data_IF_741012090813
#
_entry.id   IF_741012090813
#
_cell.length_a   1.000
_cell.length_b   1.000
_cell.length_c   1.000
_cell.angle_alpha   90.00
_cell.angle_beta   90.00
_cell.angle_gamma   90.00
#
_symmetry.space_group_name_H-M   'P 1'
#
loop_
_entity.id
_entity.type
_entity.pdbx_description
1 polymer ?
#
# COMPACT_ATOMS: atom_id res chain seq x y z
N UNK A 1 -2.74 -16.95 9.86
CA UNK A 1 -2.50 -15.53 10.35
C UNK A 1 -1.58 -14.89 9.40
N UNK A 2 -2.08 -14.32 8.60
CA UNK A 2 -1.13 -12.82 7.35
C UNK A 2 -0.70 -12.33 9.24
N UNK A 3 0.96 -12.10 9.33
CA UNK A 3 1.98 -11.35 9.66
C UNK A 3 1.23 -10.44 8.98
N UNK A 4 0.88 -9.26 9.31
CA UNK A 4 0.65 -7.75 8.63
C UNK A 4 1.25 -6.85 9.63
N UNK A 5 1.80 -5.65 9.77
CA UNK A 5 2.38 -4.73 10.68
C UNK A 5 1.01 -4.03 10.70
N UNK A 6 1.01 -3.41 11.73
CA UNK A 6 -0.08 -1.79 12.25
C UNK A 6 0.54 -1.28 12.64
N UNK A 7 0.50 0.04 12.07
CA UNK A 7 0.73 1.66 12.86
C UNK A 7 -0.44 1.97 13.43
N UNK A 8 -0.03 2.57 14.89
CA UNK A 8 -0.85 3.17 15.90
C UNK A 8 -0.62 3.81 16.40
N UNK A 9 -1.37 5.38 16.38
CA UNK A 9 -0.92 6.45 17.09
C UNK A 9 -1.77 7.06 17.77
N UNK A 10 -2.29 7.03 19.00
CA UNK A 10 -3.47 7.57 19.15
C UNK A 10 -3.08 9.02 18.98
N UNK A 11 -2.32 9.91 19.69
CA UNK A 11 -2.09 10.93 19.79
C UNK A 11 -2.28 11.68 18.04
N UNK A 12 -2.34 10.86 17.03
CA UNK A 12 -2.18 11.26 15.57
C UNK A 12 -4.38 10.94 15.46
N UNK A 13 -4.48 9.92 15.99
CA UNK A 13 -5.68 9.32 15.36
C UNK A 13 -5.56 8.23 14.46
N UNK A 14 -4.48 7.94 14.48
CA UNK A 14 -4.22 6.77 12.80
C UNK A 14 -3.89 5.38 13.17
N UNK A 15 -4.91 4.55 12.56
CA UNK A 15 -4.74 3.04 12.61
C UNK A 15 -4.50 2.51 11.15
N UNK A 16 -2.82 2.40 10.51
CA UNK A 16 -2.83 2.09 9.33
C UNK A 16 -2.29 0.70 9.32
N UNK A 17 -2.84 -0.12 8.40
CA UNK A 17 -2.17 -1.33 7.75
C UNK A 17 -1.09 -1.33 6.76
N UNK A 18 0.37 -1.60 6.78
CA UNK A 18 1.42 -1.39 6.28
C UNK A 18 1.74 -3.27 5.85
N UNK A 19 1.52 -3.14 4.25
CA UNK A 19 1.70 -3.96 3.40
C UNK A 19 3.09 -3.36 2.71
N UNK A 20 4.46 -3.99 3.06
CA UNK A 20 6.01 -3.61 2.39
C UNK A 20 6.15 -4.98 1.45
N UNK A 21 6.91 -4.61 0.25
CA UNK A 21 7.07 -5.27 -0.81
C UNK A 21 8.44 -5.02 -1.29
N UNK A 22 9.08 -5.89 -1.29
CA UNK A 22 11.22 -5.24 -1.80
C UNK A 22 11.20 -6.29 -2.84
N UNK A 23 11.67 -5.66 -4.33
CA UNK A 23 12.26 -6.51 -4.96
C UNK A 23 13.58 -5.96 -5.16
N UNK A 24 14.79 -6.80 -4.76
CA UNK A 24 15.88 -6.59 -5.75
C UNK A 24 16.19 -6.74 -7.12
N UNK A 25 15.72 -8.20 -7.58
CA UNK A 25 15.89 -8.66 -8.88
C UNK A 25 14.61 -8.98 -9.70
N UNK A 26 14.54 -8.22 -10.77
CA UNK A 26 13.73 -8.62 -11.61
C UNK A 26 13.09 -9.85 -11.35
N UNK A 27 11.81 -10.32 -11.49
CA UNK A 27 10.81 -12.27 -11.20
C UNK A 27 10.07 -11.91 -11.96
N UNK A 28 8.94 -12.97 -11.67
CA UNK A 28 7.54 -12.95 -11.06
C UNK A 28 6.99 -12.13 -10.43
N UNK A 29 7.45 -11.91 -9.51
CA UNK A 29 6.82 -10.91 -8.23
C UNK A 29 6.48 -9.78 -8.62
N UNK A 30 5.71 -9.41 -9.27
CA UNK A 30 5.20 -8.51 -10.22
C UNK A 30 3.83 -8.69 -10.82
N UNK A 31 3.57 -10.07 -11.23
CA UNK A 31 2.41 -10.29 -11.39
C UNK A 31 1.23 -10.72 -10.01
N UNK A 32 2.31 -10.58 -9.00
CA UNK A 32 1.52 -10.64 -7.80
C UNK A 32 0.66 -8.98 -7.42
N UNK A 33 0.98 -8.08 -7.69
CA UNK A 33 1.16 -6.82 -7.33
C UNK A 33 -0.69 -6.74 -7.33
N UNK A 34 -1.53 -7.19 -8.49
CA UNK A 34 -2.72 -7.17 -8.91
C UNK A 34 -2.83 -8.26 -7.48
N UNK A 35 -2.96 -8.85 -7.33
CA UNK A 35 -3.65 -9.57 -5.90
C UNK A 35 -3.58 -9.06 -4.61
N UNK A 36 -2.28 -8.26 -4.62
CA UNK A 36 -2.37 -7.25 -3.94
C UNK A 36 -3.17 -6.27 -3.09
N UNK A 37 -3.54 -5.66 -4.70
CA UNK A 37 -4.19 -4.86 -4.47
C UNK A 37 -5.72 -5.48 -4.23
N UNK A 38 -6.30 -6.57 -4.54
CA UNK A 38 -7.65 -7.21 -4.84
C UNK A 38 -7.62 -7.60 -3.16
N UNK A 39 -6.80 -8.49 -2.72
CA UNK A 39 -6.45 -8.10 -1.26
C UNK A 39 -6.76 -6.99 -0.40
N UNK A 40 -6.16 -5.81 -0.62
CA UNK A 40 -6.39 -4.83 -0.26
C UNK A 40 -7.72 -4.32 -0.08
N UNK A 41 -8.68 -4.31 -1.04
CA UNK A 41 -9.85 -3.40 -1.37
C UNK A 41 -11.15 -4.73 -0.85
N UNK A 42 -10.68 -6.14 -1.29
CA UNK A 42 -11.67 -7.54 -0.70
C UNK A 42 -11.61 -7.89 0.65
N UNK A 43 -10.36 -7.97 1.17
CA UNK A 43 -10.36 -9.27 2.33
C UNK A 43 -10.14 -8.29 3.71
N UNK A 44 -9.19 -7.14 3.34
CA UNK A 44 -8.13 -6.69 4.12
C UNK A 44 -9.41 -5.57 5.64
N UNK A 45 -9.86 -5.76 6.53
CA UNK A 45 -10.68 -5.29 6.93
C UNK A 45 -10.21 -3.73 7.51
N UNK A 46 -9.12 -3.12 7.47
CA UNK A 46 -8.85 -1.62 7.90
C UNK A 46 -8.87 -1.47 6.59
N UNK A 47 -9.47 0.09 6.74
CA UNK A 47 -9.91 1.28 5.84
C UNK A 47 -8.84 2.31 5.31
N UNK A 48 -7.43 2.40 6.02
CA UNK A 48 -6.19 2.67 5.56
C UNK A 48 -5.52 2.05 5.76
N UNK A 49 -4.82 1.74 4.31
CA UNK A 49 -4.18 0.46 3.97
C UNK A 49 -2.57 1.53 2.83
N UNK A 50 -1.62 1.44 4.06
CA UNK A 50 -0.21 1.46 3.18
C UNK A 50 0.40 0.45 2.64
N UNK A 51 0.64 0.57 1.36
CA UNK A 51 1.41 -0.33 0.58
C UNK A 51 2.69 0.17 0.17
N UNK A 52 4.04 0.04 0.67
CA UNK A 52 5.40 -0.04 0.63
C UNK A 52 6.09 -0.91 -0.38
N UNK A 53 6.43 -0.18 -1.40
CA UNK A 53 6.80 -0.82 -2.74
C UNK A 53 8.36 -0.08 -2.96
N UNK A 54 9.35 -0.97 -2.89
CA UNK A 54 10.52 -0.57 -3.32
C UNK A 54 11.87 -1.46 -3.62
N UNK A 55 12.68 -0.97 -4.21
CA UNK A 55 13.88 -1.88 -4.58
C UNK A 55 13.90 -1.71 -5.96
N UNK A 56 14.99 -1.95 -6.92
CA UNK A 56 15.14 -1.06 -8.28
C UNK A 56 14.52 -3.01 -9.23
N UNK A 57 14.29 -3.97 -8.82
CA UNK A 57 13.55 -4.96 -9.30
C UNK A 57 12.37 -5.02 -9.97
N UNK A 58 11.94 -3.82 -9.44
CA UNK A 58 10.39 -3.98 -10.22
C UNK A 58 10.44 -3.15 -11.55
N UNK A 59 9.16 -3.94 -12.20
CA UNK A 59 8.78 -3.40 -13.50
C UNK A 59 8.47 -1.99 -13.27
N UNK A 60 8.68 -0.96 -13.69
CA UNK A 60 8.02 0.30 -14.06
C UNK A 60 6.24 0.46 -14.44
N UNK A 61 6.45 -0.61 -14.80
CA UNK A 61 4.66 -0.86 -15.84
C UNK A 61 3.84 -1.45 -14.38
N UNK A 62 4.49 -2.29 -13.75
CA UNK A 62 3.88 -3.02 -12.77
C UNK A 62 3.73 -1.85 -11.43
N UNK A 63 4.68 -1.17 -11.23
CA UNK A 63 4.18 0.03 -10.48
C UNK A 63 3.18 0.69 -10.93
N UNK A 64 3.24 1.54 -11.83
CA UNK A 64 2.05 2.15 -12.11
C UNK A 64 1.01 1.55 -12.37
N UNK A 65 0.88 0.45 -12.32
CA UNK A 65 -0.39 -0.27 -12.54
C UNK A 65 -1.02 0.02 -11.46
N UNK A 66 -0.31 -0.47 -10.32
CA UNK A 66 -0.99 -0.70 -8.94
C UNK A 66 -1.30 0.99 -8.69
N UNK A 67 -0.55 2.35 -8.74
CA UNK A 67 -0.46 3.31 -8.17
C UNK A 67 -1.96 3.68 -9.40
N UNK A 68 -1.86 3.50 -10.49
CA UNK A 68 -3.12 3.98 -11.52
C UNK A 68 -4.54 2.95 -10.76
N UNK A 69 -4.17 1.63 -10.17
CA UNK A 69 -5.87 1.07 -9.38
C UNK A 69 -5.78 1.75 -8.64
N UNK A 70 -5.21 1.85 -7.61
CA UNK A 70 -5.67 2.59 -6.35
C UNK A 70 -6.16 4.08 -6.78
N UNK A 71 -5.60 4.92 -7.31
CA UNK A 71 -6.02 5.84 -7.96
C UNK A 71 -7.37 6.21 -8.75
N UNK A 72 -7.47 5.05 -9.45
CA UNK A 72 -9.10 4.83 -10.16
C UNK A 72 -9.81 4.23 -9.13
N UNK A 73 -9.67 4.06 -8.02
CA UNK A 73 -10.54 2.98 -7.24
C UNK A 73 -11.12 1.72 -7.85
N UNK A 74 -9.78 1.10 -9.00
CA UNK A 74 -10.43 0.21 -9.89
C UNK A 74 -11.15 -1.14 -9.04
N UNK A 75 -12.13 -1.91 -9.47
CA UNK A 75 -12.68 -2.69 -9.20
C UNK A 75 -13.33 -2.66 -7.41
N UNK A 76 -13.22 -1.57 -7.15
CA UNK A 76 -14.49 -1.52 -5.97
C UNK A 76 -15.65 -1.55 -5.94
N UNK A 77 -16.14 -1.68 -4.95
CA UNK A 77 -17.77 -1.75 -4.90
C UNK A 77 -18.16 -0.42 -3.25
N UNK A 78 -19.07 -0.06 -4.16
CA UNK A 78 -20.24 1.08 -3.06
C UNK A 78 -19.50 0.73 -1.61
N UNK A 79 -19.34 -0.72 -0.88
CA UNK A 79 -18.96 -0.80 0.26
C UNK A 79 -17.32 -0.67 0.32
N UNK A 80 -16.18 -0.97 -0.60
CA UNK A 80 -15.34 -0.53 -0.18
C UNK A 80 -14.18 0.57 -1.09
N UNK A 81 -15.39 1.24 -1.67
CA UNK A 81 -14.51 2.84 -2.47
C UNK A 81 -14.24 3.45 -1.26
N UNK A 82 -14.80 3.83 -0.08
CA UNK A 82 -14.24 4.33 1.54
C UNK A 82 -12.81 4.06 1.71
N UNK A 83 -12.18 2.76 1.65
CA UNK A 83 -10.73 2.50 1.59
C UNK A 83 -9.56 3.96 1.02
N UNK A 84 -8.93 4.08 2.12
CA UNK A 84 -7.54 4.75 1.49
C UNK A 84 -6.36 4.05 1.24
N UNK A 85 -5.80 4.04 0.20
CA UNK A 85 -4.63 2.76 -0.07
C UNK A 85 -3.63 4.01 -0.32
N UNK A 86 -2.82 3.99 0.46
CA UNK A 86 -1.51 5.01 0.07
C UNK A 86 -0.02 3.46 -0.84
N UNK A 87 0.06 3.70 -1.71
CA UNK A 87 1.50 3.43 -2.01
C UNK A 87 2.65 4.14 -2.66
N UNK A 88 3.86 3.81 -1.53
CA UNK A 88 4.85 4.80 -0.82
C UNK A 88 5.88 3.69 -1.67
N UNK A 89 7.14 4.47 -2.16
CA UNK A 89 8.60 3.88 -1.82
C UNK A 89 9.25 4.23 -0.09
N UNK A 90 10.05 3.65 0.22
CA UNK A 90 10.54 4.17 1.68
C UNK A 90 10.77 5.20 1.53
N UNK A 91 11.38 6.00 0.24
CA UNK A 91 11.71 7.20 0.65
C UNK A 91 10.10 8.41 0.59
N UNK A 92 9.27 8.06 -0.20
CA UNK A 92 8.10 8.22 -0.14
C UNK A 92 7.80 8.52 1.37
N UNK A 93 7.53 7.25 2.06
CA UNK A 93 7.22 7.08 3.02
C UNK A 93 7.74 7.97 4.67
N UNK A 94 9.43 7.77 4.64
CA UNK A 94 10.09 8.74 5.41
C UNK A 94 9.45 10.59 5.14
N UNK A 95 9.42 10.94 4.21
CA UNK A 95 8.42 12.22 3.62
C UNK A 95 7.11 12.38 4.69
N UNK A 96 6.40 11.36 4.42
CA UNK A 96 5.04 11.61 4.56
C UNK A 96 5.08 11.20 6.56
N UNK A 97 5.89 10.38 7.19
CA UNK A 97 6.04 10.25 8.34
C UNK A 97 6.90 11.55 9.15
N UNK A 98 7.88 11.81 8.39
CA UNK A 98 8.11 13.29 8.89
C UNK A 98 7.18 14.29 8.89
N UNK A 99 6.33 14.49 7.79
CA UNK A 99 5.41 15.86 7.52
C UNK A 99 4.10 15.47 8.81
N UNK A 100 3.61 14.41 8.83
CA UNK A 100 2.69 13.26 9.87
C UNK A 100 3.13 13.66 11.35
N UNK A 101 4.61 13.04 11.69
CA UNK A 101 4.86 13.34 13.31
C UNK A 101 5.83 14.87 13.88
N UNK A 102 5.91 15.01 12.83
CA UNK A 102 7.00 15.94 13.16
C UNK A 102 6.44 17.38 13.14
N UNK A 103 5.11 17.74 13.70
CA UNK A 103 4.00 18.85 14.19
C UNK A 103 4.44 18.91 15.69
#
# INVERSE_FOLDING_TARGET
>A
RLNYTTLISKKYDLRIRIECKWQQVAGSVDEKLPYLYLNTIEAMPENSIMILIDGAGWKAGAIKWLKDAVKQKKYTTEETKNKEIFVFSLTEFFTWANKTFNK
#
